data_IF_534866974308
#
_entry.id   IF_534866974308
#
_cell.length_a   1.000
_cell.length_b   1.000
_cell.length_c   1.000
_cell.angle_alpha   90.00
_cell.angle_beta   90.00
_cell.angle_gamma   90.00
#
_symmetry.space_group_name_H-M   'P 1'
#
loop_
_entity.id
_entity.type
_entity.pdbx_description
1 polymer ?
#
# COMPACT_ATOMS: atom_id res chain seq x y z
N UNK A 1 -24.26 -4.74 -12.45
CA UNK A 1 -24.30 -4.24 -11.48
C UNK A 1 -22.99 -3.28 -11.30
N UNK A 2 -22.96 -1.45 -11.42
CA UNK A 2 -21.88 -0.82 -11.58
C UNK A 2 -21.24 -0.75 -9.73
N UNK A 3 -20.15 -1.01 -10.27
CA UNK A 3 -19.47 -0.95 -8.35
C UNK A 3 -18.42 0.81 -8.68
N UNK A 4 -18.27 1.41 -7.75
CA UNK A 4 -16.88 2.19 -7.89
C UNK A 4 -15.38 1.34 -7.27
N UNK A 5 -14.51 1.84 -7.97
CA UNK A 5 -13.39 1.37 -7.63
C UNK A 5 -12.22 2.00 -7.74
N UNK A 6 -11.31 2.72 -6.62
CA UNK A 6 -10.44 3.77 -6.42
C UNK A 6 -8.98 2.72 -6.36
N UNK A 7 -8.02 3.26 -7.10
CA UNK A 7 -6.25 3.07 -6.82
C UNK A 7 -5.54 3.96 -7.48
N UNK A 8 -4.51 3.86 -7.36
CA UNK A 8 -3.51 4.98 -7.78
C UNK A 8 -3.14 4.93 -9.03
N UNK A 9 -2.97 5.91 -9.74
CA UNK A 9 -2.20 6.05 -11.65
C UNK A 9 -0.90 5.02 -11.68
N UNK A 10 -0.21 4.73 -10.60
CA UNK A 10 1.16 4.27 -10.12
C UNK A 10 1.17 2.88 -11.02
N UNK A 11 1.99 2.50 -12.17
CA UNK A 11 2.55 1.63 -13.07
C UNK A 11 1.86 0.03 -12.37
N UNK A 12 2.18 -0.32 -10.93
CA UNK A 12 1.65 -1.23 -10.49
C UNK A 12 0.20 -1.59 -10.34
N UNK A 13 -0.35 -0.51 -10.11
CA UNK A 13 -1.79 -0.58 -9.96
C UNK A 13 -1.98 -0.77 -11.47
N UNK A 14 -1.86 0.49 -12.30
CA UNK A 14 -2.57 0.11 -13.64
C UNK A 14 -2.31 -1.32 -14.41
N UNK A 15 -1.53 -1.97 -13.89
CA UNK A 15 -1.13 -3.26 -14.51
C UNK A 15 -2.06 -4.22 -13.82
N UNK A 16 -1.78 -4.07 -12.64
CA UNK A 16 -2.89 -5.07 -11.61
C UNK A 16 -4.36 -4.66 -12.50
N UNK A 17 -4.58 -3.67 -12.53
CA UNK A 17 -6.24 -3.19 -12.68
C UNK A 17 -6.71 -3.31 -14.31
N UNK A 18 -5.24 -2.96 -15.13
CA UNK A 18 -5.76 -3.35 -16.97
C UNK A 18 -6.69 -3.77 -17.40
N UNK A 19 -6.71 -5.43 -17.43
CA UNK A 19 -7.92 -6.34 -18.09
C UNK A 19 -8.78 -6.13 -17.28
N UNK A 20 -9.16 -6.04 -15.77
CA UNK A 20 -10.26 -5.40 -15.33
C UNK A 20 -11.30 -4.14 -15.65
N UNK A 21 -10.69 -3.17 -15.64
CA UNK A 21 -11.33 -2.04 -15.66
C UNK A 21 -11.59 -1.94 -17.28
N UNK A 22 -10.66 -2.24 -18.37
CA UNK A 22 -10.48 -2.47 -19.82
C UNK A 22 -11.32 -3.47 -20.47
N UNK A 23 -11.43 -4.28 -19.61
CA UNK A 23 -12.96 -5.10 -19.96
C UNK A 23 -12.28 -6.51 -20.99
N UNK A 24 -10.95 -6.96 -20.98
CA UNK A 24 -10.25 -7.66 -21.48
C UNK A 24 -10.08 -9.02 -20.87
N UNK A 25 -11.17 -9.17 -19.69
CA UNK A 25 -11.68 -10.45 -18.74
C UNK A 25 -13.15 -10.46 -19.11
N UNK A 26 -13.48 -11.58 -18.63
CA UNK A 26 -15.18 -11.35 -18.82
C UNK A 26 -15.16 -11.08 -16.80
N UNK A 27 -15.85 -10.13 -17.16
CA UNK A 27 -16.32 -9.32 -15.66
C UNK A 27 -17.99 -9.99 -15.21
N UNK A 28 -18.14 -11.02 -15.84
CA UNK A 28 -19.84 -11.54 -15.22
C UNK A 28 -20.92 -11.06 -15.02
N UNK A 29 -21.13 -9.58 -15.73
CA UNK A 29 -21.75 -8.92 -15.69
C UNK A 29 -22.02 -7.53 -14.48
N UNK A 30 -20.63 -7.50 -13.85
CA UNK A 30 -20.17 -6.54 -13.16
C UNK A 30 -19.17 -5.50 -14.34
N UNK A 31 -19.64 -4.18 -13.54
CA UNK A 31 -18.93 -3.32 -14.42
C UNK A 31 -18.21 -1.93 -13.20
N UNK A 32 -17.23 -1.47 -13.54
CA UNK A 32 -16.44 -0.45 -12.31
C UNK A 32 -16.09 0.95 -13.24
N UNK A 33 -17.12 1.88 -12.23
CA UNK A 33 -16.39 3.21 -12.54
C UNK A 33 -15.01 3.57 -11.50
N UNK A 34 -13.81 3.47 -12.26
CA UNK A 34 -12.63 4.07 -12.07
C UNK A 34 -12.39 5.37 -11.20
N UNK A 35 -12.03 5.53 -10.51
CA UNK A 35 -11.28 6.67 -9.47
C UNK A 35 -9.99 6.19 -9.41
N UNK A 36 -9.10 7.32 -10.38
CA UNK A 36 -7.49 7.34 -9.98
C UNK A 36 -7.13 8.44 -9.29
N UNK A 37 -6.76 8.54 -8.03
CA UNK A 37 -6.32 9.14 -6.81
C UNK A 37 -4.70 8.72 -6.18
N UNK A 38 -3.67 9.72 -5.68
CA UNK A 38 -3.12 9.19 -4.68
C UNK A 38 -3.67 8.86 -3.73
N UNK A 39 -2.44 7.63 -3.28
CA UNK A 39 -2.93 6.58 -1.73
C UNK A 39 -3.29 7.53 -0.80
N UNK A 40 -3.05 8.60 -0.43
CA UNK A 40 -3.40 9.44 0.85
C UNK A 40 -4.61 9.64 0.71
N UNK A 41 -5.46 10.24 -0.29
CA UNK A 41 -6.73 10.65 -1.18
C UNK A 41 -7.18 9.37 -0.73
N UNK A 42 -6.96 8.12 -1.33
CA UNK A 42 -7.84 6.82 -1.34
C UNK A 42 -8.11 6.82 0.05
N UNK A 43 -6.89 6.91 1.14
CA UNK A 43 -7.30 6.50 2.41
C UNK A 43 -8.07 7.11 3.20
N UNK A 44 -8.28 8.55 2.81
CA UNK A 44 -8.89 9.42 2.93
C UNK A 44 -10.49 8.87 2.64
N UNK A 45 -10.99 8.82 1.12
CA UNK A 45 -12.15 8.13 0.77
C UNK A 45 -12.76 7.04 1.44
N UNK A 46 -11.30 6.19 1.95
CA UNK A 46 -11.99 4.97 2.87
C UNK A 46 -12.64 4.75 3.96
N UNK A 47 -12.02 6.08 4.69
CA UNK A 47 -12.24 6.45 6.18
C UNK A 47 -13.91 6.67 6.32
N UNK A 48 -13.73 7.63 4.86
CA UNK A 48 -15.70 8.13 4.81
C UNK A 48 -16.37 6.92 4.05
N UNK A 49 -16.14 5.94 4.16
CA UNK A 49 -16.56 4.93 3.12
C UNK A 49 -17.12 5.25 1.96
N UNK A 50 -16.20 5.68 0.71
CA UNK A 50 -17.13 6.94 -0.11
C UNK A 50 -17.33 5.60 -1.15
N UNK A 51 -15.58 4.36 -1.28
CA UNK A 51 -16.24 3.91 -2.46
C UNK A 51 -16.26 2.52 -2.12
N UNK A 52 -17.07 1.43 -2.76
CA UNK A 52 -17.45 0.05 -3.00
C UNK A 52 -16.21 -0.98 -2.93
N UNK A 53 -14.76 -0.53 -3.52
CA UNK A 53 -13.70 -0.85 -3.46
C UNK A 53 -12.55 -0.25 -3.58
N UNK A 54 -11.81 -0.27 -3.03
CA UNK A 54 -10.60 1.00 -2.22
C UNK A 54 -8.93 0.24 -2.49
N UNK A 55 -7.87 0.14 -3.13
CA UNK A 55 -6.72 0.62 -3.10
C UNK A 55 -6.29 1.68 -1.64
N UNK A 56 -5.87 0.52 -0.65
CA UNK A 56 -5.58 1.28 0.57
C UNK A 56 -4.16 1.44 1.13
N UNK A 57 -3.38 2.34 2.14
CA UNK A 57 -2.29 2.07 2.43
C UNK A 57 -2.77 0.71 3.60
N UNK A 58 -1.57 -0.24 4.31
CA UNK A 58 -2.25 -0.93 5.25
C UNK A 58 -1.58 -0.23 6.99
N UNK A 59 -1.54 1.14 6.31
CA UNK A 59 -1.34 1.68 7.57
C UNK A 59 -2.85 2.17 7.75
N UNK A 60 -3.33 2.71 7.02
CA UNK A 60 -5.03 2.94 7.49
C UNK A 60 -6.14 1.87 7.92
N UNK A 61 -5.56 0.58 7.32
CA UNK A 61 -6.58 -0.33 7.48
C UNK A 61 -7.23 -0.86 9.02
N UNK A 62 -6.48 -0.61 10.16
CA UNK A 62 -7.14 -0.52 11.37
C UNK A 62 -8.96 0.31 11.41
N UNK A 63 -8.40 1.27 11.23
CA UNK A 63 -9.54 2.23 10.74
C UNK A 63 -10.55 2.38 9.98
N UNK A 64 -10.82 1.68 8.85
CA UNK A 64 -11.25 0.91 8.06
C UNK A 64 -12.22 -0.70 8.24
N UNK A 65 -11.79 -0.90 8.48
CA UNK A 65 -12.24 -2.41 9.21
C UNK A 65 -14.00 -2.67 9.55
N UNK A 66 -14.07 -1.48 10.50
CA UNK A 66 -15.66 -1.50 10.68
C UNK A 66 -16.40 -1.82 9.59
N UNK A 67 -16.28 -0.52 8.14
CA UNK A 67 -16.86 -0.84 6.94
C UNK A 67 -16.24 -1.43 5.83
N UNK A 68 -15.02 -2.20 5.94
CA UNK A 68 -14.27 -2.72 4.71
C UNK A 68 -13.93 -3.85 5.69
N UNK A 69 -13.92 -4.81 4.59
CA UNK A 69 -13.15 -6.26 4.28
C UNK A 69 -11.58 -6.33 3.68
N UNK A 70 -10.66 -6.55 3.54
CA UNK A 70 -9.25 -6.95 3.04
C UNK A 70 -9.53 -8.16 2.10
N UNK A 71 -9.01 -8.02 0.67
CA UNK A 71 -9.71 -9.06 -0.33
C UNK A 71 -8.47 -9.79 -0.44
N UNK A 72 -8.35 -10.86 -0.36
CA UNK A 72 -6.79 -11.06 -0.93
C UNK A 72 -5.64 -10.99 -1.76
N UNK A 73 -6.61 -10.86 -3.08
CA UNK A 73 -5.68 -10.16 -4.50
C UNK A 73 -5.61 -8.86 -4.78
N UNK A 74 -4.65 -7.85 -5.17
CA UNK A 74 -4.55 -7.07 -5.65
C UNK A 74 -3.78 -6.25 -4.83
N UNK A 75 -3.07 -6.54 -3.99
CA UNK A 75 -2.12 -5.81 -2.88
C UNK A 75 -0.87 -5.94 -3.38
N UNK A 76 -0.18 -4.95 -2.69
CA UNK A 76 1.60 -4.86 -2.89
C UNK A 76 2.24 -5.27 -1.30
N UNK A 77 2.69 -6.09 -1.09
CA UNK A 77 3.56 -6.93 -0.38
C UNK A 77 4.96 -7.39 -0.56
N UNK A 78 5.36 -7.71 -0.28
CA UNK A 78 6.76 -7.99 -0.52
C UNK A 78 8.16 -8.05 0.80
N UNK A 79 9.13 -8.24 0.51
CA UNK A 79 10.26 -7.84 0.30
C UNK A 79 11.23 -7.16 0.07
N UNK A 80 12.32 -6.45 0.28
CA UNK A 80 12.83 -5.32 -0.43
C UNK A 80 12.32 -3.85 -1.11
N UNK A 81 10.51 -4.46 -0.41
CA UNK A 81 9.81 -3.12 -1.36
C UNK A 81 9.15 -1.83 -0.33
N UNK A 82 9.99 -1.72 1.05
CA UNK A 82 9.69 -0.67 1.75
C UNK A 82 10.21 0.22 1.35
N UNK A 83 9.40 1.58 2.07
CA UNK A 83 9.74 2.85 1.55
C UNK A 83 11.32 3.56 1.91
N UNK A 84 11.42 4.54 1.71
CA UNK A 84 13.36 5.09 2.12
C UNK A 84 12.93 6.38 2.29
N UNK A 85 14.10 6.52 3.62
CA UNK A 85 13.89 8.11 4.17
C UNK A 85 15.22 8.62 3.03
N UNK A 86 15.21 9.35 2.94
CA UNK A 86 16.26 10.39 1.84
C UNK A 86 17.02 11.49 2.82
N UNK A 87 17.85 12.12 2.78
CA UNK A 87 18.36 13.25 2.84
C UNK A 87 19.00 13.85 1.74
N UNK A 88 19.10 15.66 1.70
CA UNK A 88 20.11 16.07 0.89
C UNK A 88 21.46 15.92 1.00
N UNK A 89 21.47 15.82 2.17
CA UNK A 89 23.02 15.84 2.75
C UNK A 89 23.01 14.89 4.00
N UNK A 90 23.62 13.65 3.88
CA UNK A 90 23.66 12.19 4.78
C UNK A 90 24.28 13.29 5.90
N UNK A 91 23.11 12.80 6.53
CA UNK A 91 23.43 13.06 9.00
C UNK A 91 23.71 11.61 9.72
N UNK A 92 23.77 12.04 10.87
CA UNK A 92 23.71 10.85 11.78
C UNK A 92 22.37 10.69 12.28
N UNK A 93 21.87 9.43 12.03
CA UNK A 93 20.35 9.22 12.38
C UNK A 93 19.86 8.97 13.58
N UNK A 94 20.68 8.88 14.41
CA UNK A 94 20.56 9.61 16.22
C UNK A 94 20.02 10.65 16.09
N UNK A 95 20.11 11.56 15.71
CA UNK A 95 19.32 12.83 15.62
C UNK A 95 18.09 13.40 14.82
N UNK A 96 17.38 12.11 14.14
CA UNK A 96 16.42 12.38 13.61
C UNK A 96 15.05 12.74 14.68
N UNK A 97 15.06 12.80 15.45
CA UNK A 97 14.04 12.92 16.37
C UNK A 97 14.24 14.75 16.55
N UNK A 98 15.14 15.48 16.21
CA UNK A 98 15.53 16.55 15.89
C UNK A 98 14.51 17.36 14.59
N UNK A 99 14.88 16.97 13.71
CA UNK A 99 14.88 17.43 12.34
C UNK A 99 13.09 17.34 11.55
N UNK A 100 13.24 18.07 10.75
CA UNK A 100 12.08 17.96 10.41
C UNK A 100 11.81 17.22 9.06
N UNK A 101 10.45 16.29 9.19
CA UNK A 101 10.77 15.37 7.93
C UNK A 101 9.10 15.08 7.40
N UNK A 102 10.02 15.37 6.13
CA UNK A 102 8.33 14.75 5.65
C UNK A 102 8.09 13.57 4.89
N UNK A 103 6.69 13.52 5.01
CA UNK A 103 6.07 12.10 4.88
C UNK A 103 4.84 12.35 4.03
N UNK A 104 4.86 10.72 3.40
CA UNK A 104 3.72 11.17 2.39
C UNK A 104 2.04 11.18 2.42
N UNK A 105 1.03 11.22 4.03
CA UNK A 105 0.37 11.03 4.18
C UNK A 105 0.39 10.56 5.59
N UNK A 106 -0.49 11.22 5.96
CA UNK A 106 -1.02 10.52 7.49
C UNK A 106 -1.25 9.48 7.77
N UNK A 107 -2.15 8.48 6.70
CA UNK A 107 -2.48 7.31 7.08
C UNK A 107 -1.52 6.31 6.41
N UNK A 108 -0.55 6.56 6.05
CA UNK A 108 -0.14 5.87 4.87
C UNK A 108 0.97 4.68 5.60
N UNK A 109 0.93 3.31 5.33
CA UNK A 109 1.95 2.21 5.36
C UNK A 109 3.65 2.97 5.85
N UNK A 110 3.53 3.86 5.39
CA UNK A 110 5.36 4.94 5.30
C UNK A 110 5.33 5.36 6.42
N UNK A 111 4.33 6.34 6.89
CA UNK A 111 3.86 7.20 7.75
C UNK A 111 4.40 5.78 9.19
N UNK A 112 3.74 4.91 9.10
CA UNK A 112 3.48 4.14 10.11
C UNK A 112 5.13 3.39 10.48
N UNK A 113 5.62 2.76 9.38
CA UNK A 113 6.83 2.28 9.64
C UNK A 113 7.72 3.59 9.92
N UNK A 114 7.76 4.39 9.48
CA UNK A 114 8.48 5.88 10.09
C UNK A 114 8.84 5.98 11.50
N UNK A 115 7.39 5.69 12.03
CA UNK A 115 6.58 6.38 13.66
C UNK A 115 7.43 5.17 14.16
N UNK A 116 7.21 3.51 13.70
CA UNK A 116 8.06 2.40 14.50
C UNK A 116 9.40 2.87 14.64
N UNK A 117 10.30 3.21 13.88
CA UNK A 117 11.72 3.08 13.58
C UNK A 117 11.89 4.16 14.44
N UNK A 118 11.36 5.65 14.30
CA UNK A 118 11.82 6.88 15.59
C UNK A 118 10.45 7.59 15.95
N UNK A 119 10.35 6.90 17.26
CA UNK A 119 9.16 7.18 17.68
C UNK A 119 9.14 8.25 18.56
N UNK A 120 10.86 8.85 18.27
CA UNK A 120 10.84 10.11 18.55
C UNK A 120 10.58 11.16 17.77
N UNK A 121 10.82 10.62 16.80
CA UNK A 121 10.18 12.26 15.61
C UNK A 121 9.10 12.41 15.35
N UNK A 122 8.55 13.72 16.36
CA UNK A 122 7.43 14.79 16.03
C UNK A 122 7.19 15.36 15.37
N UNK A 123 8.21 16.13 14.48
CA UNK A 123 8.42 16.98 13.40
C UNK A 123 7.64 17.02 12.12
N UNK A 124 6.88 16.32 12.04
CA UNK A 124 6.53 15.04 10.54
C UNK A 124 5.85 16.86 9.66
N UNK A 125 5.77 16.98 8.59
CA UNK A 125 5.21 17.62 7.44
C UNK A 125 4.40 16.53 6.72
N UNK A 126 3.23 16.53 6.54
CA UNK A 126 2.54 15.46 5.80
C UNK A 126 2.38 16.37 4.07
N UNK A 127 2.62 15.90 2.69
CA UNK A 127 3.13 16.37 1.85
C UNK A 127 2.35 14.98 0.82
N UNK A 128 2.24 15.43 0.08
CA UNK A 128 1.78 14.23 -1.60
C UNK A 128 3.37 13.87 -2.01
N UNK A 129 3.67 12.72 -2.02
CA UNK A 129 4.68 12.07 -2.33
C UNK A 129 5.71 12.54 -3.21
N UNK A 130 5.18 12.96 -4.44
CA UNK A 130 5.54 14.08 -5.60
C UNK A 130 6.73 15.19 -5.14
N UNK A 131 6.41 15.64 -3.95
CA UNK A 131 6.55 17.11 -3.40
C UNK A 131 7.65 16.97 -2.05
N UNK A 132 7.75 15.25 -1.89
CA UNK A 132 8.90 15.24 -0.86
C UNK A 132 10.03 15.79 -1.51
N UNK A 133 10.65 14.71 -2.69
CA UNK A 133 11.88 14.85 -3.04
C UNK A 133 12.44 16.59 -3.03
N UNK A 134 11.28 17.80 -3.41
CA UNK A 134 11.74 18.99 -3.75
C UNK A 134 11.52 19.53 -2.65
N UNK A 135 10.96 19.20 -1.54
CA UNK A 135 10.79 19.51 -0.28
C UNK A 135 12.40 19.83 0.13
N UNK A 136 13.13 18.49 0.22
CA UNK A 136 14.24 18.10 0.57
C UNK A 136 15.12 19.07 0.13
N UNK A 137 15.11 18.55 -1.68
CA UNK A 137 16.14 19.46 -2.31
C UNK A 137 16.17 20.99 -1.81
N UNK A 138 14.80 21.46 -1.50
CA UNK A 138 14.93 22.92 -1.68
C UNK A 138 15.21 23.66 -0.03
N UNK A 139 15.28 22.48 1.35
CA UNK A 139 15.93 22.97 2.47
C UNK A 139 14.31 23.21 2.98
N UNK A 140 13.10 23.13 3.14
CA UNK A 140 12.11 23.18 3.65
C UNK A 140 12.18 22.00 4.99
N UNK A 141 12.63 20.75 4.38
CA UNK A 141 12.76 19.89 5.68
C UNK A 141 14.02 19.47 5.76
N UNK A 142 14.87 18.77 6.83
CA UNK A 142 15.83 18.10 7.03
C UNK A 142 16.19 16.42 5.82
N UNK A 143 14.74 15.77 5.92
CA UNK A 143 14.53 14.52 5.17
C UNK A 143 13.52 14.57 4.84
N UNK A 144 13.73 12.96 4.21
CA UNK A 144 11.83 12.82 3.40
C UNK A 144 11.89 11.65 3.30
N UNK A 145 10.57 10.70 3.52
CA UNK A 145 10.25 9.36 3.33
C UNK A 145 9.51 9.34 2.02
N UNK A 146 10.10 9.02 1.17
CA UNK A 146 9.34 8.73 -0.15
C UNK A 146 9.31 7.11 -0.38
N UNK A 147 8.29 7.09 -1.59
CA UNK A 147 7.27 5.98 -2.00
C UNK A 147 7.45 5.39 -3.31
N UNK A 148 6.93 5.18 -4.12
CA UNK A 148 6.75 4.70 -5.40
C UNK A 148 7.94 4.63 -6.17
N UNK A 149 7.89 5.06 -7.23
CA UNK A 149 8.73 5.72 -7.98
C UNK A 149 10.03 6.03 -7.63
N UNK A 150 10.23 6.93 -6.57
CA UNK A 150 10.99 7.83 -6.44
C UNK A 150 12.56 7.15 -5.87
N UNK A 151 11.90 5.99 -5.18
CA UNK A 151 13.08 4.93 -5.03
C UNK A 151 14.10 4.26 -5.47
N UNK A 152 13.94 4.39 -7.27
CA UNK A 152 14.71 4.41 -8.17
C UNK A 152 15.21 5.29 -8.50
N UNK A 153 14.93 6.69 -8.59
CA UNK A 153 15.16 7.97 -9.12
C UNK A 153 15.86 8.82 -8.09
N UNK A 154 15.91 9.19 -7.07
CA UNK A 154 16.27 10.29 -6.02
C UNK A 154 17.54 10.18 -6.00
N UNK A 155 18.86 9.32 -6.68
CA UNK A 155 19.60 9.29 -6.40
C UNK A 155 20.34 10.57 -7.45
N UNK A 156 19.35 9.77 -8.71
CA UNK A 156 19.65 11.01 -9.74
C UNK A 156 19.77 12.75 -9.37
N UNK A 157 18.73 13.10 -8.47
CA UNK A 157 18.52 14.41 -7.91
C UNK A 157 19.71 14.82 -6.83
N UNK A 158 20.49 13.91 -6.67
CA UNK A 158 21.58 14.25 -5.76
C UNK A 158 21.03 13.52 -4.53
N UNK A 159 20.22 13.28 -4.07
CA UNK A 159 19.98 12.95 -2.36
C UNK A 159 19.92 11.76 -2.17
N UNK A 160 20.54 11.30 -0.78
CA UNK A 160 20.90 10.20 0.04
C UNK A 160 20.16 9.46 0.70
N UNK A 161 20.01 8.21 0.47
CA UNK A 161 19.27 7.85 1.11
C UNK A 161 20.22 7.02 2.73
N UNK A 162 19.11 7.54 3.73
CA UNK A 162 20.04 7.30 5.36
C UNK A 162 19.26 6.27 5.72
N UNK A 163 18.14 5.65 5.72
CA UNK A 163 17.24 3.97 5.92
C UNK A 163 16.51 3.58 5.05
N UNK A 164 16.78 2.55 4.97
CA UNK A 164 15.13 1.27 4.52
C UNK A 164 14.50 1.09 5.25
N UNK A 165 13.15 1.71 5.13
CA UNK A 165 12.06 1.42 6.38
C UNK A 165 11.65 -0.19 6.27
N UNK A 166 12.08 -0.68 4.78
CA UNK A 166 11.35 -1.71 5.12
C UNK A 166 12.70 -3.00 5.37
N UNK A 167 13.89 -2.80 5.25
CA UNK A 167 14.95 -3.70 5.77
C UNK A 167 14.65 -3.51 7.95
N UNK A 168 14.31 -2.04 7.95
CA UNK A 168 13.71 -2.37 9.17
C UNK A 168 13.21 -3.00 9.36
N UNK A 169 11.86 -2.85 9.37
CA UNK A 169 10.39 -4.01 9.65
C UNK A 169 10.89 -5.46 9.37
N UNK A 170 11.54 -6.10 8.19
CA UNK A 170 11.92 -7.26 8.18
C UNK A 170 12.73 -7.71 8.82
N UNK A 171 14.26 -7.19 9.76
CA UNK A 171 15.05 -7.31 10.95
C UNK A 171 14.01 -7.55 11.62
N UNK A 172 12.80 -6.64 11.86
CA UNK A 172 12.21 -6.93 13.84
C UNK A 172 11.16 -7.65 13.93
N UNK A 173 10.33 -7.53 12.57
CA UNK A 173 8.76 -8.92 12.59
C UNK A 173 9.49 -9.65 11.90
N UNK A 174 10.33 -9.75 10.62
CA UNK A 174 10.87 -11.73 10.18
C UNK A 174 9.20 -11.63 9.04
N UNK A 175 9.16 -10.78 9.00
CA UNK A 175 7.84 -11.20 7.68
C UNK A 175 7.89 -9.77 6.69
N UNK A 176 7.69 -10.31 5.44
CA UNK A 176 7.56 -9.35 4.68
C UNK A 176 6.58 -7.98 4.64
N UNK A 177 6.80 -7.21 4.11
CA UNK A 177 5.81 -5.59 4.15
C UNK A 177 4.68 -5.77 4.30
N UNK A 178 3.12 -5.60 4.62
CA UNK A 178 2.31 -5.29 4.10
C UNK A 178 2.57 -3.58 3.41
N UNK A 179 2.92 -3.22 2.43
CA UNK A 179 2.16 -1.74 2.13
C UNK A 179 0.50 -1.56 1.46
N UNK A 180 0.11 -1.80 0.99
CA UNK A 180 -1.12 -1.51 0.30
C UNK A 180 -2.24 -2.83 -0.23
N UNK A 181 -3.05 -2.68 0.27
CA UNK A 181 -4.20 -3.59 0.12
C UNK A 181 -5.60 -3.00 -0.79
N UNK A 182 -6.14 -4.25 -0.99
CA UNK A 182 -7.36 -4.05 -1.60
C UNK A 182 -8.63 -4.40 -0.79
N UNK A 183 -9.53 -3.68 -0.39
CA UNK A 183 -10.38 -3.38 0.78
C UNK A 183 -11.83 -3.00 -0.15
N UNK A 184 -13.01 -3.98 0.23
CA UNK A 184 -14.12 -3.90 -0.40
C UNK A 184 -15.27 -3.74 0.88
N UNK A 185 -15.96 -2.77 0.78
CA UNK A 185 -17.49 -2.59 1.68
C UNK A 185 -17.89 -3.48 1.84
N UNK A 186 -18.43 -3.84 3.16
CA UNK A 186 -18.82 -5.20 3.83
C UNK A 186 -20.46 -5.27 2.89
N UNK A 187 -21.10 -4.33 3.01
CA UNK A 187 -22.29 -3.89 2.44
C UNK A 187 -22.93 -4.69 0.97
N UNK A 188 -21.44 -4.71 0.09
CA UNK A 188 -21.82 -5.77 -0.86
C UNK A 188 -21.86 -7.04 -0.72
N UNK A 189 -21.50 -7.95 0.22
CA UNK A 189 -22.07 -8.89 0.79
C UNK A 189 -20.95 -10.38 0.02
N UNK A 190 -21.03 -11.24 0.79
CA UNK A 190 -19.90 -12.30 0.63
C UNK A 190 -19.78 -12.52 -0.75
N UNK A 191 -20.85 -12.61 -1.44
CA UNK A 191 -21.12 -13.20 -2.79
C UNK A 191 -20.52 -12.32 -3.91
N UNK A 192 -20.34 -10.96 -4.07
CA UNK A 192 -19.91 -9.75 -4.75
C UNK A 192 -18.58 -9.72 -3.97
N UNK A 193 -18.13 -9.96 -3.17
CA UNK A 193 -16.93 -9.77 -2.63
C UNK A 193 -16.12 -10.71 -3.13
N UNK A 194 -16.68 -11.97 -2.95
CA UNK A 194 -15.94 -13.12 -3.27
C UNK A 194 -15.33 -13.12 -4.99
N UNK A 195 -16.57 -12.27 -5.38
CA UNK A 195 -16.26 -12.60 -7.02
C UNK A 195 -15.57 -11.23 -7.83
N UNK A 196 -15.51 -9.94 -7.09
CA UNK A 196 -14.43 -9.53 -6.99
C UNK A 196 -13.56 -9.62 -6.70
N UNK A 197 -12.85 -10.37 -5.59
CA UNK A 197 -11.11 -10.80 -5.43
C UNK A 197 -11.17 -11.82 -6.48
N UNK A 198 -12.06 -12.70 -7.17
CA UNK A 198 -11.63 -13.36 -8.21
C UNK A 198 -11.08 -12.83 -9.47
N UNK A 199 -11.91 -11.47 -9.49
CA UNK A 199 -11.69 -11.17 -10.72
C UNK A 199 -10.48 -9.88 -10.76
N UNK A 200 -10.44 -9.39 -9.24
CA UNK A 200 -9.05 -9.01 -9.69
C UNK A 200 -7.62 -9.85 -9.55
N UNK A 201 -7.71 -11.23 -9.21
CA UNK A 201 -6.77 -12.20 -9.53
C UNK A 201 -6.52 -12.35 -10.96
N UNK A 202 -7.47 -12.52 -11.52
CA UNK A 202 -7.82 -13.10 -12.93
C UNK A 202 -7.61 -11.88 -13.76
N UNK A 203 -7.32 -10.57 -13.37
CA UNK A 203 -6.61 -9.46 -13.91
C UNK A 203 -5.11 -8.96 -13.55
N UNK A 204 -4.57 -9.84 -12.40
CA UNK A 204 -3.23 -9.96 -12.78
C UNK A 204 -2.88 -10.97 -13.29
N UNK A 205 -3.60 -12.10 -12.79
CA UNK A 205 -2.80 -13.13 -14.03
C UNK A 205 -3.09 -13.00 -15.61
N UNK A 206 -3.94 -12.03 -16.09
CA UNK A 206 -4.36 -11.55 -17.57
C UNK A 206 -2.78 -10.78 -17.59
N UNK A 207 -2.51 -9.89 -17.15
CA UNK A 207 -1.49 -9.01 -17.16
C UNK A 207 0.37 -9.45 -17.10
N UNK A 208 0.13 -10.68 -16.22
CA UNK A 208 1.28 -11.38 -16.39
C UNK A 208 1.03 -12.08 -17.43
N UNK A 209 0.19 -12.89 -17.97
CA UNK A 209 0.66 -13.65 -19.34
C UNK A 209 0.40 -12.88 -21.12
N UNK A 210 -0.20 -11.93 -20.60
CA UNK A 210 -0.38 -11.19 -21.80
C UNK A 210 0.24 -9.66 -21.94
N UNK A 211 1.10 -9.00 -21.05
CA UNK A 211 1.47 -7.65 -21.55
C UNK A 211 2.82 -7.62 -20.34
N UNK A 212 3.94 -8.42 -19.76
CA UNK A 212 5.02 -8.00 -19.37
C UNK A 212 6.04 -7.66 -20.57
N UNK A 213 5.95 -8.71 -21.75
CA UNK A 213 6.85 -8.38 -22.79
C UNK A 213 7.00 -6.99 -23.86
N UNK A 214 5.66 -6.35 -23.62
CA UNK A 214 5.55 -4.97 -24.05
C UNK A 214 4.53 -4.43 -22.82
N UNK A 215 4.77 -3.26 -22.04
CA UNK A 215 3.52 -2.43 -21.25
C UNK A 215 2.54 -1.97 -21.93
N UNK A 216 1.41 -2.14 -21.21
CA UNK A 216 -0.24 -1.88 -21.94
C UNK A 216 -0.54 -0.38 -21.84
N UNK A 217 -0.86 0.16 -22.92
CA UNK A 217 -1.06 1.75 -23.22
C UNK A 217 -1.65 2.21 -21.77
N UNK A 218 -2.47 1.28 -20.80
CA UNK A 218 -2.92 1.89 -19.84
C UNK A 218 -2.09 2.18 -18.60
N UNK A 219 -1.30 1.21 -18.65
CA UNK A 219 -0.01 1.81 -17.96
C UNK A 219 0.85 2.98 -18.40
N UNK A 220 1.43 2.90 -19.76
CA UNK A 220 1.90 3.95 -20.33
C UNK A 220 1.36 5.17 -19.67
N UNK A 221 -0.10 5.58 -20.46
CA UNK A 221 -0.91 6.98 -20.58
C UNK A 221 -1.20 7.41 -18.94
N UNK A 222 -0.87 6.52 -17.83
CA UNK A 222 -0.65 6.92 -16.72
C UNK A 222 0.46 7.20 -15.78
N UNK A 223 1.67 6.85 -15.98
CA UNK A 223 2.57 7.35 -15.37
C UNK A 223 3.91 7.88 -16.54
N UNK A 224 3.39 8.87 -17.48
CA UNK A 224 4.02 9.57 -18.69
C UNK A 224 5.64 9.85 -17.80
N UNK A 225 4.91 10.78 -16.73
CA UNK A 225 6.31 11.43 -16.25
C UNK A 225 7.81 10.35 -16.30
N UNK A 226 7.13 8.94 -16.18
CA UNK A 226 8.82 7.97 -15.61
C UNK A 226 8.85 7.25 -17.15
N UNK A 227 10.19 7.01 -16.92
CA UNK A 227 10.79 6.66 -18.48
C UNK A 227 9.96 4.66 -18.20
N UNK A 228 9.94 4.02 -19.39
CA UNK A 228 9.65 2.79 -19.05
C UNK A 228 10.71 1.77 -18.29
N UNK A 229 11.75 1.89 -18.43
CA UNK A 229 12.59 1.10 -17.38
C UNK A 229 12.05 1.35 -15.92
N UNK A 230 11.46 2.23 -15.43
CA UNK A 230 11.14 2.39 -14.21
C UNK A 230 9.93 2.26 -14.06
N UNK A 231 8.96 2.35 -15.20
CA UNK A 231 8.01 1.32 -14.94
C UNK A 231 7.91 0.23 -14.71
N UNK A 232 8.61 -0.66 -15.60
CA UNK A 232 9.27 -2.35 -15.74
C UNK A 232 9.38 -2.13 -14.16
N UNK A 233 10.37 -1.88 -13.47
CA UNK A 233 11.23 -2.02 -11.89
C UNK A 233 10.07 -1.96 -11.10
N UNK A 234 9.42 -0.69 -11.04
CA UNK A 234 8.35 -0.38 -10.42
C UNK A 234 7.06 -1.37 -10.23
N UNK A 235 6.80 -2.48 -11.69
CA UNK A 235 6.00 -3.60 -11.92
C UNK A 235 6.32 -4.61 -10.70
N UNK A 236 7.58 -4.98 -11.71
CA UNK A 236 8.56 -6.06 -10.80
C UNK A 236 8.58 -6.07 -9.41
N UNK A 237 8.65 -4.46 -8.82
CA UNK A 237 9.03 -5.07 -7.48
C UNK A 237 7.85 -4.95 -6.53
N UNK A 238 6.65 -4.44 -7.70
CA UNK A 238 5.40 -4.12 -6.45
C UNK A 238 4.08 -5.19 -6.55
N UNK A 239 4.03 -5.94 -8.33
CA UNK A 239 3.41 -7.06 -8.34
C UNK A 239 4.06 -8.41 -8.14
N UNK A 240 3.75 -8.67 -7.49
CA UNK A 240 4.54 -10.37 -7.07
C UNK A 240 3.14 -11.60 -6.45
N UNK A 241 3.87 -12.49 -5.85
CA UNK A 241 3.01 -13.43 -5.26
C UNK A 241 1.67 -13.14 -4.26
N UNK A 242 2.20 -11.93 -3.78
CA UNK A 242 1.45 -11.75 -2.75
C UNK A 242 0.27 -11.01 -3.20
N UNK A 243 0.33 -10.26 -4.85
CA UNK A 243 -0.81 -9.35 -5.54
C UNK A 243 -2.02 -10.41 -6.13
N UNK A 244 -1.16 -11.80 -6.14
CA UNK A 244 -1.97 -12.79 -6.91
C UNK A 244 -3.22 -13.22 -5.85
N UNK A 245 -2.39 -13.57 -4.56
CA UNK A 245 -3.07 -14.02 -3.23
C UNK A 245 -2.35 -14.21 -2.05
N UNK A 246 -2.82 -13.16 -0.76
CA UNK A 246 -2.05 -12.90 0.06
C UNK A 246 -1.12 -14.10 0.84
N UNK A 247 -1.98 -15.45 0.72
CA UNK A 247 -1.87 -16.85 1.41
C UNK A 247 -2.02 -16.47 2.97
N UNK A 248 -1.40 -17.25 3.68
CA UNK A 248 -0.70 -17.73 5.03
C UNK A 248 0.23 -16.42 5.53
N UNK A 249 1.10 -16.30 5.00
CA UNK A 249 2.52 -15.53 4.98
C UNK A 249 1.80 -13.78 5.04
N UNK A 250 1.16 -13.56 4.07
CA UNK A 250 0.81 -12.39 3.63
C UNK A 250 -0.70 -11.94 4.64
N UNK A 251 -1.01 -12.76 5.18
CA UNK A 251 -2.36 -12.54 6.04
C UNK A 251 -1.51 -12.31 7.16
N UNK A 252 -0.50 -13.03 7.42
CA UNK A 252 -0.15 -13.12 8.75
C UNK A 252 1.12 -11.52 9.34
N UNK A 253 1.83 -11.30 8.17
CA UNK A 253 2.12 -9.97 7.97
C UNK A 253 0.77 -8.72 8.17
N UNK A 254 0.01 -8.88 7.25
CA UNK A 254 -1.00 -8.10 7.83
C UNK A 254 -1.17 -7.83 9.24
N UNK A 255 -1.57 -8.81 10.08
CA UNK A 255 -2.12 -9.18 11.41
C UNK A 255 -1.08 -8.62 12.31
N UNK A 256 0.33 -8.84 12.09
CA UNK A 256 1.45 -8.24 12.79
C UNK A 256 1.55 -6.92 12.95
N UNK A 257 1.15 -6.03 11.24
CA UNK A 257 0.70 -5.03 11.50
C UNK A 257 0.12 -4.37 12.11
N UNK A 258 -0.97 -4.68 11.71
CA UNK A 258 -2.28 -4.07 12.45
C UNK A 258 -1.47 -4.20 13.80
N UNK A 259 -1.10 -5.23 14.92
CA UNK A 259 -0.70 -5.42 16.31
C UNK A 259 0.32 -4.27 16.57
N UNK A 260 1.43 -3.60 15.55
CA UNK A 260 2.39 -2.64 15.59
C UNK A 260 1.46 -1.44 15.87
N UNK A 261 0.56 -1.04 14.99
CA UNK A 261 -0.35 0.00 14.92
C UNK A 261 -0.66 0.41 16.20
N UNK A 262 -1.53 -1.15 17.19
CA UNK A 262 -2.20 -0.73 18.35
C UNK A 262 -1.30 -0.30 19.17
N UNK A 263 0.03 -0.64 19.27
CA UNK A 263 1.04 -0.83 20.07
C UNK A 263 1.47 0.74 20.13
N UNK A 264 1.42 1.04 18.51
CA UNK A 264 1.78 2.41 18.53
C UNK A 264 0.68 4.16 19.23
N UNK A 265 -0.50 3.23 18.81
CA UNK A 265 -1.98 4.48 19.28
C UNK A 265 -2.74 3.67 20.67
N UNK A 266 -1.24 3.58 21.60
CA UNK A 266 -1.90 2.34 22.51
C UNK A 266 -3.00 3.57 23.43
N UNK A 267 -2.64 4.93 23.68
CA UNK A 267 -3.55 6.10 24.24
C UNK A 267 -4.87 5.72 23.16
N UNK A 268 -5.12 5.37 22.56
CA UNK A 268 -6.20 5.95 21.93
C UNK A 268 -6.89 4.58 22.28
N UNK A 269 -8.09 5.16 22.79
CA UNK A 269 -9.44 4.14 23.04
C UNK A 269 -9.51 3.54 21.88
N UNK A 270 -9.51 2.42 21.44
CA UNK A 270 -9.72 1.51 20.29
C UNK A 270 -10.83 0.90 20.54
N UNK A 271 -12.01 0.58 20.09
CA UNK A 271 -13.15 0.36 20.18
C UNK A 271 -13.06 -1.32 19.55
N UNK A 272 -12.29 -1.82 18.85
CA UNK A 272 -12.27 -2.99 17.74
C UNK A 272 -11.18 -4.06 18.23
N UNK A 273 -11.47 -5.12 18.72
CA UNK A 273 -11.06 -6.18 18.68
C UNK A 273 -11.07 -7.13 17.72
N UNK A 274 -10.33 -7.30 16.47
CA UNK A 274 -11.14 -7.76 14.98
C UNK A 274 -10.99 -9.36 14.89
N UNK A 275 -11.13 -9.93 15.38
CA UNK A 275 -11.19 -11.75 15.21
C UNK A 275 -10.35 -11.71 13.31
N UNK A 276 -9.33 -12.44 12.73
CA UNK A 276 -8.77 -12.35 11.82
C UNK A 276 -9.91 -13.51 11.11
N UNK A 277 -10.90 -13.77 11.70
CA UNK A 277 -12.57 -13.97 10.38
C UNK A 277 -12.70 -12.74 9.98
N UNK A 278 -13.08 -11.97 10.46
CA UNK A 278 -13.37 -10.33 10.31
C UNK A 278 -12.76 -9.22 9.34
N UNK A 279 -11.42 -9.81 9.26
CA UNK A 279 -10.63 -9.16 8.42
C UNK A 279 -10.09 -9.44 6.48
N UNK A 280 -10.40 -10.70 6.65
CA UNK A 280 -10.19 -11.04 5.27
C UNK A 280 -11.42 -11.49 4.45
N UNK A 281 -11.51 -11.72 2.99
CA UNK A 281 -12.62 -12.11 2.43
C UNK A 281 -12.83 -13.16 2.40
N UNK A 282 -12.10 -14.15 2.93
CA UNK A 282 -12.09 -15.83 2.27
C UNK A 282 -12.30 -16.69 3.90
N UNK A 283 -12.30 -15.79 4.99
CA UNK A 283 -11.95 -16.94 6.32
C UNK A 283 -13.17 -17.29 7.03
N UNK A 284 -13.96 -18.00 6.32
CA UNK A 284 -14.83 -19.21 6.53
C UNK A 284 -14.55 -20.20 6.63
N UNK A 285 -12.76 -20.34 6.16
CA UNK A 285 -11.67 -22.04 6.75
C UNK A 285 -10.60 -21.42 7.45
N UNK A 286 -11.08 -21.52 8.47
CA UNK A 286 -9.85 -22.21 10.50
C UNK A 286 -9.06 -20.97 10.03
N UNK A 287 -8.98 -20.12 10.83
CA UNK A 287 -8.21 -19.38 11.33
C UNK A 287 -7.95 -18.76 12.83
N UNK A 288 -8.48 -19.74 13.90
CA UNK A 288 -8.82 -19.35 14.90
C UNK A 288 -7.44 -19.58 15.66
N UNK A 289 -6.40 -19.77 15.11
CA UNK A 289 -5.16 -19.66 15.89
C UNK A 289 -4.26 -19.07 15.84
N UNK A 290 -3.90 -17.09 15.11
CA UNK A 290 -3.33 -16.77 14.75
C UNK A 290 -3.18 -14.94 16.15
N UNK A 291 -4.34 -14.98 16.46
CA UNK A 291 -4.24 -13.66 17.36
C UNK A 291 -2.93 -13.82 18.75
N UNK A 292 -3.11 -14.85 19.54
CA UNK A 292 -2.69 -15.54 20.55
C UNK A 292 -0.92 -15.37 21.01
N UNK A 293 -0.58 -15.09 19.49
CA UNK A 293 1.21 -14.82 19.46
C UNK A 293 1.76 -13.34 18.78
N UNK A 294 0.14 -12.54 18.77
CA UNK A 294 1.29 -11.42 18.42
C UNK A 294 0.88 -10.34 18.66
N UNK A 295 0.14 -10.44 19.93
CA UNK A 295 0.17 -9.36 21.16
C UNK A 295 0.82 -9.31 22.07
#
# INVERSE_FOLDING_TARGET
MKLTLGFSPCPNDTFIFDALVNKKIDLHGLDFEVVLQDVQSLNSSALNAELDISKISYGVLPLVLPNYIVLNSGGALGRGVGPLLIAKTPFDISRISSKSIAVPGEHTTAHMLFSLAFPGAKRKVFKVFSDIEDAVLNDQVDAGVIIHENRFTYHQKGLHKLLDLGDFWERTASVPIPLGGIVARRSLGNQIIAKVDGLIKDSVDYAFRNNYAELSDYVTSHAQEMSEDVMRKHIDLYVNHYSMDLKEDGKKAVLLLLGQYHKLHADLEYSGSYEPTQIFSDSGRAHSSLLNAAL
#
